data_IF_446143041053
#
_entry.id   IF_446143041053
#
_cell.length_a   1.000
_cell.length_b   1.000
_cell.length_c   1.000
_cell.angle_alpha   90.00
_cell.angle_beta   90.00
_cell.angle_gamma   90.00
#
_symmetry.space_group_name_H-M   'P 1'
#
loop_
_entity.id
_entity.type
_entity.pdbx_description
1 polymer ?
#
# COMPACT_ATOMS: atom_id res chain seq x y z
N UNK A 1 19.26 -6.13 11.43
CA UNK A 1 18.03 -6.87 11.49
C UNK A 1 17.81 -8.03 12.60
N UNK A 2 17.03 -7.76 12.98
CA UNK A 2 16.39 -9.02 13.66
C UNK A 2 15.51 -10.31 13.39
N UNK A 3 15.31 -11.11 13.00
CA UNK A 3 14.35 -11.83 12.30
C UNK A 3 14.34 -13.08 12.98
N UNK A 4 13.17 -13.45 13.32
CA UNK A 4 12.59 -14.75 13.98
C UNK A 4 11.09 -15.29 13.00
N UNK A 5 11.22 -16.37 13.13
CA UNK A 5 10.49 -17.14 12.62
C UNK A 5 9.32 -17.65 13.84
N UNK A 6 7.75 -17.01 13.70
CA UNK A 6 6.62 -16.64 14.51
C UNK A 6 5.66 -17.27 13.70
N UNK A 7 4.75 -17.81 14.66
CA UNK A 7 3.69 -17.82 14.19
C UNK A 7 2.70 -16.17 13.91
N UNK A 8 1.91 -16.12 12.82
CA UNK A 8 1.19 -14.88 12.25
C UNK A 8 0.28 -14.41 13.72
N UNK A 9 -0.58 -15.73 14.07
CA UNK A 9 -0.98 -15.09 15.30
C UNK A 9 -0.78 -14.81 16.44
N UNK A 10 0.52 -14.92 16.83
CA UNK A 10 0.90 -15.03 18.13
C UNK A 10 1.45 -13.52 17.92
N UNK A 11 2.30 -12.96 16.92
CA UNK A 11 2.48 -11.80 16.48
C UNK A 11 1.11 -10.42 16.45
N UNK A 12 0.31 -11.04 15.45
CA UNK A 12 -0.84 -10.03 15.54
C UNK A 12 -1.78 -10.34 16.69
N UNK A 13 -1.69 -11.25 17.50
CA UNK A 13 -2.58 -11.27 19.22
C UNK A 13 -2.26 -10.69 20.47
N UNK A 14 -0.39 -10.36 19.76
CA UNK A 14 0.29 -9.31 20.86
C UNK A 14 -0.24 -8.32 21.99
N UNK A 15 -0.24 -8.18 22.58
CA UNK A 15 -1.33 -7.44 23.88
C UNK A 15 -0.52 -6.17 23.63
N UNK A 16 -1.44 -5.06 23.76
CA UNK A 16 -1.30 -3.78 24.03
C UNK A 16 -0.35 -3.23 23.06
N UNK A 17 -0.45 -4.13 21.45
CA UNK A 17 0.25 -3.85 20.38
C UNK A 17 -0.67 -3.49 19.01
N UNK A 18 -0.44 -2.68 18.60
CA UNK A 18 -0.98 -1.88 16.89
C UNK A 18 -0.28 -1.95 15.90
N UNK A 19 -0.80 -2.67 14.96
CA UNK A 19 0.01 -2.55 13.65
C UNK A 19 -0.78 -1.83 12.90
N UNK A 20 0.04 -0.64 11.81
CA UNK A 20 -0.27 0.14 11.11
C UNK A 20 0.25 -0.04 9.79
N UNK A 21 -0.66 0.04 8.60
CA UNK A 21 -0.20 0.11 7.49
C UNK A 21 0.04 1.47 7.49
N UNK A 22 1.50 2.03 6.89
CA UNK A 22 1.52 3.10 6.96
C UNK A 22 0.47 3.97 5.32
N UNK A 23 0.57 5.46 5.43
CA UNK A 23 -0.55 6.05 4.42
C UNK A 23 0.20 5.75 3.34
N UNK A 24 1.51 5.95 2.78
CA UNK A 24 2.10 5.61 1.39
C UNK A 24 1.74 4.37 1.35
N UNK A 25 1.53 3.22 2.00
CA UNK A 25 1.21 1.85 1.53
C UNK A 25 0.10 1.68 0.66
N UNK A 26 0.23 0.79 -0.52
CA UNK A 26 -0.60 0.74 -1.32
C UNK A 26 -2.46 0.56 -0.70
N UNK A 27 -3.04 0.42 -1.34
CA UNK A 27 -4.67 -0.35 -0.91
C UNK A 27 -4.22 -1.33 -0.81
N UNK A 28 -5.14 -2.17 -0.02
CA UNK A 28 -5.96 -3.21 -0.17
C UNK A 28 -6.01 -4.14 -1.27
N UNK A 29 -5.53 -4.70 -2.28
CA UNK A 29 -5.74 -5.36 -3.52
C UNK A 29 -5.55 -6.44 -4.11
N UNK A 30 -5.74 -7.82 -3.03
CA UNK A 30 -6.18 -8.71 -3.08
C UNK A 30 -7.42 -9.52 -3.78
N UNK A 31 -7.67 -10.06 -4.69
CA UNK A 31 -7.99 -10.60 -5.30
C UNK A 31 -8.69 -11.94 -5.01
N UNK A 32 -9.80 -12.70 -5.25
CA UNK A 32 -10.96 -14.06 -5.34
C UNK A 32 -9.49 -14.85 -5.05
N UNK A 33 -9.01 -14.89 -6.29
CA UNK A 33 -7.68 -15.69 -6.57
C UNK A 33 -6.86 -16.10 -5.14
N UNK A 34 -6.24 -14.93 -4.94
CA UNK A 34 -5.29 -15.04 -3.40
C UNK A 34 -5.96 -15.50 -2.01
N UNK A 35 -7.28 -14.56 -2.17
CA UNK A 35 -8.28 -15.24 -1.05
C UNK A 35 -8.43 -16.69 -1.11
N UNK A 36 -8.49 -17.71 -2.31
CA UNK A 36 -8.98 -18.78 -2.24
C UNK A 36 -7.64 -19.71 -2.19
N UNK A 37 -6.70 -19.51 -2.38
CA UNK A 37 -5.56 -19.79 -2.13
C UNK A 37 -5.14 -19.72 -0.95
N UNK A 38 -4.94 -19.16 0.10
CA UNK A 38 -4.45 -18.61 1.39
C UNK A 38 -5.91 -19.26 2.30
N UNK A 39 -6.90 -19.68 1.84
CA UNK A 39 -8.12 -20.41 2.51
C UNK A 39 -8.05 -21.35 2.41
N UNK A 40 -7.50 -22.41 1.30
CA UNK A 40 -7.18 -23.30 1.11
C UNK A 40 -5.42 -23.72 2.03
N UNK A 41 -4.88 -23.35 1.81
CA UNK A 41 -3.50 -23.31 2.34
C UNK A 41 -3.28 -23.31 4.35
N UNK A 42 -4.98 -22.85 4.65
CA UNK A 42 -4.96 -22.80 5.92
C UNK A 42 -5.23 -24.02 6.29
N UNK A 43 -6.76 -24.92 5.32
CA UNK A 43 -7.18 -26.07 5.52
C UNK A 43 -6.50 -27.00 5.53
N UNK A 44 -4.95 -26.84 4.21
CA UNK A 44 -4.18 -27.60 4.32
C UNK A 44 -3.18 -27.81 5.52
N UNK A 45 -2.91 -26.90 6.62
CA UNK A 45 -2.21 -26.65 7.54
C UNK A 45 -2.57 -27.36 8.08
N UNK A 46 -4.04 -26.81 8.43
CA UNK A 46 -5.16 -28.12 9.42
C UNK A 46 -4.62 -29.69 9.33
N UNK A 47 -5.14 -30.19 8.52
CA UNK A 47 -5.33 -31.57 8.07
C UNK A 47 -3.97 -32.03 7.78
N UNK A 48 -2.62 -31.36 7.71
CA UNK A 48 -1.28 -32.07 7.87
C UNK A 48 -0.66 -32.01 9.34
N UNK A 49 -1.64 -30.83 10.26
CA UNK A 49 -0.83 -30.52 11.29
C UNK A 49 0.86 -29.81 11.52
N UNK A 50 0.74 -29.19 10.24
CA UNK A 50 2.31 -28.72 10.11
C UNK A 50 2.14 -27.54 9.95
N UNK A 51 3.16 -26.75 10.17
CA UNK A 51 2.96 -24.76 10.39
C UNK A 51 3.10 -24.71 8.55
N UNK A 52 2.48 -23.98 7.75
CA UNK A 52 2.37 -23.20 6.66
C UNK A 52 3.04 -21.39 6.79
N UNK A 53 4.28 -21.80 6.16
CA UNK A 53 4.80 -20.44 5.55
C UNK A 53 4.37 -19.85 4.75
N UNK A 54 3.27 -18.28 5.03
CA UNK A 54 3.06 -17.78 4.16
C UNK A 54 4.25 -16.30 4.00
N UNK A 55 5.17 -16.42 4.12
CA UNK A 55 5.59 -15.29 4.01
C UNK A 55 6.51 -14.85 5.13
N UNK A 56 7.26 -13.27 4.42
CA UNK A 56 7.74 -12.52 5.48
C UNK A 56 6.75 -11.23 6.00
N UNK A 57 6.61 -11.09 7.75
CA UNK A 57 6.42 -9.35 7.96
C UNK A 57 7.11 -8.66 8.24
N UNK A 58 7.47 -7.14 7.28
CA UNK A 58 8.21 -6.85 7.74
C UNK A 58 7.94 -5.54 8.65
N UNK A 59 8.40 -4.94 9.71
CA UNK A 59 7.75 -3.83 10.24
C UNK A 59 8.87 -3.25 10.86
N UNK A 60 8.40 -1.62 11.21
CA UNK A 60 9.20 -0.60 11.99
C UNK A 60 8.75 -0.20 12.60
N UNK A 61 9.08 0.18 14.25
CA UNK A 61 8.75 0.37 15.54
C UNK A 61 8.33 1.87 15.61
N UNK A 62 7.57 2.27 15.42
CA UNK A 62 6.81 3.79 15.64
C UNK A 62 6.99 4.28 17.41
N UNK A 63 6.85 5.31 17.42
CA UNK A 63 6.36 6.08 18.98
C UNK A 63 4.63 5.47 19.28
N UNK A 64 5.33 4.74 20.63
CA UNK A 64 4.15 4.17 21.52
C UNK A 64 2.76 5.35 21.07
N UNK A 65 1.44 4.84 21.49
CA UNK A 65 -0.02 5.82 21.12
C UNK A 65 -0.34 6.38 22.29
N UNK A 66 -1.07 7.21 22.69
CA UNK A 66 -1.34 7.69 23.50
C UNK A 66 -1.76 7.15 24.93
N UNK A 67 -2.24 6.56 24.48
CA UNK A 67 -2.27 5.07 26.03
C UNK A 67 -1.31 4.66 26.14
N UNK A 68 -0.01 4.60 25.60
CA UNK A 68 1.27 3.75 25.83
C UNK A 68 0.99 2.06 25.32
N UNK A 69 0.24 2.15 24.15
CA UNK A 69 0.61 0.81 23.15
C UNK A 69 1.73 1.02 22.33
N UNK A 70 2.02 0.17 22.01
CA UNK A 70 3.22 -0.15 20.99
C UNK A 70 3.00 -0.10 19.41
N UNK A 71 3.30 0.69 19.15
CA UNK A 71 3.12 0.90 16.73
C UNK A 71 4.21 -0.07 16.31
N UNK A 72 3.56 -0.61 15.74
CA UNK A 72 4.13 -1.13 14.49
C UNK A 72 3.68 -0.47 13.28
N UNK A 73 4.49 0.04 12.47
CA UNK A 73 4.46 -0.05 10.47
C UNK A 73 4.58 -0.76 9.92
N UNK A 74 3.81 -1.47 9.51
CA UNK A 74 3.78 -2.63 8.59
C UNK A 74 4.54 -1.91 7.20
N UNK A 75 5.95 -2.75 6.72
CA UNK A 75 6.49 -2.14 5.58
C UNK A 75 6.59 -3.68 5.00
N UNK A 76 6.41 -4.59 4.89
CA UNK A 76 5.75 -5.75 3.72
C UNK A 76 5.06 -6.72 4.51
N UNK A 77 3.82 -7.59 3.99
CA UNK A 77 3.36 -8.32 4.08
C UNK A 77 1.85 -8.08 4.66
N UNK A 78 2.06 -6.33 4.23
CA UNK A 78 0.48 -5.42 4.80
C UNK A 78 -0.76 -6.47 4.17
N UNK A 79 -1.05 -7.21 2.54
CA UNK A 79 -2.32 -7.48 2.00
C UNK A 79 -2.54 -9.01 2.75
N UNK A 80 -1.71 -9.79 2.98
CA UNK A 80 -1.42 -11.06 4.05
C UNK A 80 -2.38 -10.95 5.21
N UNK A 81 -1.47 -10.07 5.68
CA UNK A 81 -2.02 -9.77 7.28
C UNK A 81 -3.51 -8.79 7.47
N UNK A 82 -3.93 -8.27 6.43
CA UNK A 82 -5.25 -7.61 6.18
C UNK A 82 -6.29 -8.70 5.88
N UNK A 83 -6.12 -9.69 4.84
CA UNK A 83 -6.70 -10.97 4.24
C UNK A 83 -7.24 -11.86 6.02
N UNK A 84 -5.69 -12.30 6.49
CA UNK A 84 -6.01 -13.31 7.89
C UNK A 84 -6.81 -12.27 8.94
N UNK A 85 -7.02 -10.84 8.98
CA UNK A 85 -7.80 -10.14 9.57
C UNK A 85 -8.94 -10.39 8.93
N UNK A 86 -9.74 -10.01 7.65
CA UNK A 86 -11.18 -10.27 7.68
C UNK A 86 -11.42 -11.57 7.75
N UNK A 87 -10.71 -12.90 7.47
CA UNK A 87 -10.77 -14.33 8.12
C UNK A 87 -11.69 -14.13 9.18
N UNK A 88 -10.91 -13.60 10.05
CA UNK A 88 -11.02 -13.63 11.56
C UNK A 88 -12.48 -12.87 12.47
N UNK A 89 -12.53 -11.11 11.24
CA UNK A 89 -13.94 -11.13 11.00
C UNK A 89 -14.96 -11.75 10.89
N UNK A 90 -14.87 -12.54 9.67
CA UNK A 90 -15.68 -13.44 8.66
C UNK A 90 -16.26 -14.73 10.31
N UNK A 91 -15.01 -14.93 10.91
CA UNK A 91 -14.65 -16.22 12.01
C UNK A 91 -15.99 -15.74 12.89
N UNK A 92 -15.42 -14.55 13.55
CA UNK A 92 -16.62 -14.20 14.33
C UNK A 92 -17.55 -13.73 14.51
N UNK A 93 -18.10 -13.57 13.19
CA UNK A 93 -19.57 -12.86 12.89
C UNK A 93 -20.24 -14.73 12.57
N UNK A 94 -19.31 -15.45 12.34
CA UNK A 94 -19.80 -16.61 11.65
C UNK A 94 -20.26 -16.99 13.52
N UNK A 95 -19.22 -17.34 14.44
CA UNK A 95 -19.38 -18.16 15.44
C UNK A 95 -20.56 -17.47 16.17
N UNK A 96 -20.81 -16.27 16.54
CA UNK A 96 -21.48 -15.05 17.08
C UNK A 96 -22.86 -15.73 16.74
N UNK A 97 -23.01 -15.98 15.34
CA UNK A 97 -24.43 -15.71 14.29
C UNK A 97 -25.15 -17.44 14.70
N UNK A 98 -23.84 -18.50 14.47
CA UNK A 98 -23.87 -20.03 14.78
C UNK A 98 -24.60 -20.16 16.41
N UNK A 99 -24.02 -19.89 17.15
CA UNK A 99 -23.85 -19.71 18.57
C UNK A 99 -22.55 -20.90 18.86
N UNK A 100 -21.79 -21.10 17.82
CA UNK A 100 -20.78 -22.43 17.99
C UNK A 100 -19.67 -21.51 18.40
N UNK A 101 -19.13 -22.84 19.70
CA UNK A 101 -18.06 -22.49 20.65
C UNK A 101 -16.86 -23.66 19.94
N UNK A 102 -15.46 -22.58 20.07
CA UNK A 102 -14.47 -23.52 19.58
C UNK A 102 -14.20 -24.02 20.82
N UNK A 103 -13.05 -25.40 20.97
CA UNK A 103 -12.63 -25.97 21.88
C UNK A 103 -12.18 -25.53 23.23
N UNK A 104 -11.30 -24.50 22.38
CA UNK A 104 -10.49 -23.68 23.35
C UNK A 104 -10.36 -22.00 23.54
N UNK A 105 -11.45 -21.80 22.80
CA UNK A 105 -11.77 -20.24 22.54
C UNK A 105 -13.27 -19.75 22.05
N UNK A 106 -13.62 -18.62 22.48
CA UNK A 106 -14.55 -17.96 22.09
C UNK A 106 -14.78 -16.81 20.75
N UNK A 107 -15.89 -16.36 20.30
CA UNK A 107 -15.82 -15.42 19.42
C UNK A 107 -15.75 -13.99 19.41
N UNK A 108 -15.92 -13.94 21.17
CA UNK A 108 -15.52 -12.52 21.45
C UNK A 108 -13.86 -12.58 21.95
N UNK A 109 -13.19 -13.72 22.62
CA UNK A 109 -11.62 -13.75 22.98
C UNK A 109 -11.19 -13.39 21.50
N UNK A 110 -11.34 -13.72 20.99
CA UNK A 110 -11.07 -13.85 19.26
C UNK A 110 -11.15 -12.44 18.87
N UNK A 111 -12.02 -11.77 19.39
CA UNK A 111 -12.54 -10.46 18.24
C UNK A 111 -11.66 -9.51 19.15
N UNK A 112 -11.66 -9.72 21.20
CA UNK A 112 -10.70 -8.79 21.77
C UNK A 112 -9.10 -8.99 21.48
N UNK A 113 -8.62 -9.99 21.09
CA UNK A 113 -7.24 -10.87 21.32
C UNK A 113 -6.72 -10.11 19.98
N UNK A 114 -7.19 -10.48 18.50
CA UNK A 114 -6.79 -10.54 17.88
C UNK A 114 -7.46 -8.88 16.44
N UNK A 115 -8.40 -8.29 17.30
CA UNK A 115 -9.60 -7.38 16.39
C UNK A 115 -9.38 -6.37 17.16
N UNK A 116 -9.25 -6.17 18.40
CA UNK A 116 -9.93 -4.81 19.04
C UNK A 116 -8.73 -4.89 19.96
N UNK A 117 -8.56 -3.39 19.63
CA UNK A 117 -7.14 -3.05 21.19
C UNK A 117 -8.16 -2.38 22.24
N UNK A 118 -7.85 -2.66 23.51
CA UNK A 118 -8.52 -2.47 24.98
C UNK A 118 -8.30 -0.70 25.42
N UNK A 119 -9.24 -0.09 25.00
CA UNK A 119 -9.35 1.33 25.56
C UNK A 119 -10.56 2.02 24.87
N UNK A 120 -10.19 3.38 25.33
CA UNK A 120 -11.40 4.45 24.73
C UNK A 120 -10.68 4.68 23.46
N UNK A 121 -10.15 4.41 22.47
CA UNK A 121 -9.22 5.17 21.41
C UNK A 121 -10.59 5.34 20.49
N UNK A 122 -10.25 6.61 19.39
CA UNK A 122 -10.83 6.57 18.91
C UNK A 122 -10.81 5.49 17.46
N UNK A 123 -9.80 5.08 17.41
CA UNK A 123 -9.72 3.61 16.48
C UNK A 123 -9.66 2.36 17.63
N UNK A 124 -10.45 1.38 17.61
CA UNK A 124 -10.37 0.71 18.19
C UNK A 124 -9.70 -0.61 17.93
N UNK A 125 -9.31 -0.77 16.31
CA UNK A 125 -8.63 -1.52 15.57
C UNK A 125 -7.68 -2.08 16.13
N UNK A 126 -6.83 -3.44 15.98
CA UNK A 126 -5.42 -3.76 16.12
C UNK A 126 -4.95 -3.22 15.07
N UNK A 127 -5.52 -3.63 13.65
CA UNK A 127 -4.89 -3.55 12.67
C UNK A 127 -5.32 -1.86 11.93
N UNK A 128 -4.50 -0.94 11.61
CA UNK A 128 -5.16 0.09 10.95
C UNK A 128 -4.77 -0.03 9.25
N UNK A 129 -5.33 -0.39 8.44
CA UNK A 129 -5.10 0.02 7.14
C UNK A 129 -4.82 1.80 6.48
N UNK A 130 -4.46 1.48 5.21
CA UNK A 130 -3.86 2.51 4.64
C UNK A 130 -5.25 3.72 4.56
N UNK A 131 -5.16 5.11 3.61
CA UNK A 131 -5.89 6.10 3.66
C UNK A 131 -7.24 5.49 2.61
N UNK A 132 -6.87 4.82 2.07
CA UNK A 132 -8.40 3.95 1.00
C UNK A 132 -9.40 3.29 1.21
N UNK A 133 -8.60 2.59 2.60
CA UNK A 133 -9.19 1.39 3.14
C UNK A 133 -9.16 1.70 4.24
N UNK A 134 -8.68 2.32 5.43
CA UNK A 134 -9.21 2.56 6.64
C UNK A 134 -10.93 2.42 6.97
N UNK A 135 -11.42 3.47 6.44
CA UNK A 135 -12.94 3.33 6.63
C UNK A 135 -13.76 2.16 6.65
N UNK A 136 -13.43 1.90 6.04
CA UNK A 136 -14.17 0.16 5.23
C UNK A 136 -13.48 -0.84 5.89
N UNK A 137 -12.51 -0.84 6.51
CA UNK A 137 -12.10 -1.79 7.57
C UNK A 137 -12.89 -1.56 8.96
N UNK A 138 -12.72 -0.65 8.95
CA UNK A 138 -13.25 -0.17 10.58
C UNK A 138 -14.74 -0.28 10.44
N UNK A 139 -15.14 -0.33 9.07
CA UNK A 139 -16.78 -0.18 8.82
C UNK A 139 -17.33 -2.30 9.16
N UNK A 140 -16.28 -2.85 8.57
CA UNK A 140 -16.49 -4.15 8.85
C UNK A 140 -15.92 -4.77 10.11
N UNK A 141 -15.08 -4.12 11.12
CA UNK A 141 -15.21 -4.73 12.50
C UNK A 141 -16.30 -3.63 13.41
N UNK A 142 -16.76 -3.19 13.00
CA UNK A 142 -18.05 -2.83 13.84
C UNK A 142 -19.34 -3.75 13.08
N UNK A 143 -19.26 -4.28 12.30
CA UNK A 143 -20.36 -5.33 11.58
C UNK A 143 -21.14 -5.15 10.70
N UNK A 144 -20.64 -3.89 9.57
CA UNK A 144 -20.90 -3.63 8.49
C UNK A 144 -21.36 -4.63 7.18
N UNK A 145 -22.47 -4.50 6.85
CA UNK A 145 -22.66 -5.61 5.94
C UNK A 145 -21.20 -5.65 4.53
N UNK A 146 -20.94 -6.37 3.73
CA UNK A 146 -20.45 -6.17 2.55
C UNK A 146 -21.28 -5.22 1.39
N UNK A 147 -22.49 -5.29 1.34
CA UNK A 147 -22.68 -4.52 0.52
C UNK A 147 -22.57 -2.86 1.17
N UNK A 148 -22.47 -2.39 2.47
CA UNK A 148 -22.21 -1.06 3.13
C UNK A 148 -20.99 -0.82 3.05
N UNK A 149 -19.83 -1.54 2.91
CA UNK A 149 -18.65 -1.32 2.57
C UNK A 149 -18.38 -0.25 1.09
N UNK A 150 -17.61 0.80 1.46
CA UNK A 150 -16.94 1.38 0.43
C UNK A 150 -15.83 0.70 -0.34
N UNK A 151 -14.83 -0.18 0.10
CA UNK A 151 -13.95 -0.34 -0.90
C UNK A 151 -14.18 -2.01 -1.16
N UNK A 152 -14.41 -1.94 -2.69
CA UNK A 152 -15.04 -3.15 -3.11
C UNK A 152 -13.99 -4.06 -3.04
N UNK A 153 -12.79 -4.11 -2.50
CA UNK A 153 -11.60 -5.41 -2.30
C UNK A 153 -11.76 -5.91 -1.27
N UNK A 154 -12.80 -5.42 0.00
CA UNK A 154 -12.26 -5.19 1.20
C UNK A 154 -13.90 -5.97 1.38
N UNK A 155 -14.91 -5.41 0.91
CA UNK A 155 -16.51 -5.83 0.39
C UNK A 155 -16.42 -7.55 0.12
N UNK A 156 -15.96 -7.51 -1.14
CA UNK A 156 -15.73 -8.97 -1.83
C UNK A 156 -15.13 -9.72 -1.16
N UNK A 157 -13.92 -9.52 -0.56
CA UNK A 157 -13.43 -10.64 0.10
C UNK A 157 -13.94 -10.95 1.07
N UNK A 158 -14.26 -10.01 1.62
CA UNK A 158 -15.21 -10.17 3.13
C UNK A 158 -16.79 -10.56 2.87
N UNK A 159 -17.61 -10.44 2.09
CA UNK A 159 -18.64 -11.88 1.74
C UNK A 159 -17.87 -12.90 1.08
N UNK A 160 -17.00 -12.76 0.42
CA UNK A 160 -15.99 -14.27 -0.06
C UNK A 160 -15.97 -15.18 0.58
N UNK A 161 -15.63 -14.42 2.40
CA UNK A 161 -14.97 -15.48 3.20
C UNK A 161 -16.98 -15.92 4.23
N UNK A 162 -17.47 -14.37 4.13
CA UNK A 162 -18.45 -15.28 4.57
C UNK A 162 -19.60 -16.02 4.13
N UNK A 163 -19.31 -16.53 2.64
CA UNK A 163 -20.16 -17.50 1.96
C UNK A 163 -19.31 -18.81 2.12
N UNK A 164 -17.59 -18.73 2.25
CA UNK A 164 -17.40 -19.84 2.89
C UNK A 164 -17.80 -20.89 3.94
N UNK A 165 -17.58 -19.28 4.71
CA UNK A 165 -18.72 -20.01 6.08
C UNK A 165 -19.76 -20.84 6.09
N UNK A 166 -20.71 -20.26 4.70
CA UNK A 166 -22.18 -20.28 5.54
C UNK A 166 -21.93 -22.00 4.43
N UNK A 167 -21.08 -22.76 3.99
CA UNK A 167 -21.38 -24.07 3.54
C UNK A 167 -21.83 -25.21 4.20
N UNK A 168 -22.11 -25.76 4.32
CA UNK A 168 -23.05 -27.19 4.40
C UNK A 168 -21.43 -27.86 5.48
N UNK A 169 -20.57 -28.09 4.88
CA UNK A 169 -19.68 -28.74 4.85
C UNK A 169 -18.20 -27.88 5.58
N UNK A 170 -18.46 -26.66 6.27
CA UNK A 170 -17.45 -25.59 6.95
C UNK A 170 -17.34 -26.32 8.15
N UNK A 171 -15.73 -26.22 8.88
CA UNK A 171 -15.63 -26.92 10.12
C UNK A 171 -15.35 -25.45 10.17
N UNK A 172 -15.39 -24.66 11.50
CA UNK A 172 -14.69 -23.39 12.07
C UNK A 172 -13.89 -24.14 12.59
N UNK A 173 -13.63 -25.22 13.94
CA UNK A 173 -12.30 -25.60 14.30
C UNK A 173 -11.23 -25.79 13.75
N UNK A 174 -11.39 -26.73 12.37
CA UNK A 174 -10.37 -26.92 11.36
C UNK A 174 -10.17 -25.68 11.33
N UNK A 175 -10.92 -24.61 10.47
CA UNK A 175 -10.21 -23.43 10.19
C UNK A 175 -9.49 -22.58 11.19
N UNK A 176 -9.66 -22.45 12.52
CA UNK A 176 -8.87 -22.05 13.87
C UNK A 176 -7.95 -22.41 14.16
N UNK A 177 -8.00 -23.99 14.04
CA UNK A 177 -6.60 -24.71 13.98
C UNK A 177 -5.28 -24.22 12.80
N UNK A 178 -5.72 -24.06 11.63
CA UNK A 178 -5.30 -23.54 10.50
C UNK A 178 -4.51 -22.40 10.67
N UNK A 179 -5.55 -21.62 11.33
CA UNK A 179 -5.20 -20.34 11.45
C UNK A 179 -3.92 -20.18 12.01
N UNK A 180 -3.92 -20.78 13.44
CA UNK A 180 -2.55 -20.98 14.00
C UNK A 180 -1.37 -21.58 14.08
N UNK A 181 -1.78 -22.12 12.57
CA UNK A 181 -0.02 -23.05 11.99
C UNK A 181 0.04 -22.15 11.44
N UNK A 182 0.02 -20.82 10.71
CA UNK A 182 0.23 -19.79 9.78
C UNK A 182 1.59 -19.72 10.22
N UNK A 183 2.13 -19.41 9.69
CA UNK A 183 3.82 -19.03 9.59
C UNK A 183 4.52 -17.94 9.27
N UNK A 184 5.32 -16.94 9.85
CA UNK A 184 5.99 -15.98 8.81
C UNK A 184 7.47 -15.83 9.43
N UNK A 185 8.29 -15.48 8.51
CA UNK A 185 8.97 -14.59 9.11
C UNK A 185 9.28 -12.81 9.66
N UNK A 186 9.12 -13.27 10.48
CA UNK A 186 8.94 -11.74 11.23
C UNK A 186 10.59 -10.70 11.54
N UNK A 187 10.40 -9.93 10.96
CA UNK A 187 11.73 -9.07 11.04
C UNK A 187 11.18 -7.55 10.84
N UNK A 188 12.33 -7.13 11.96
CA UNK A 188 12.35 -5.80 12.09
C UNK A 188 13.47 -5.02 11.03
N UNK A 189 12.53 -4.01 10.38
CA UNK A 189 13.81 -2.85 9.88
C UNK A 189 13.93 -1.70 10.49
N UNK A 190 15.08 -1.56 10.41
CA UNK A 190 16.34 -0.52 11.77
C UNK A 190 16.00 0.59 10.76
N UNK A 191 15.43 1.73 11.40
CA UNK A 191 15.87 3.50 10.79
C UNK A 191 16.48 4.22 10.23
N UNK A 192 17.72 3.07 9.60
CA UNK A 192 18.57 3.07 8.85
C UNK A 192 18.61 3.07 7.20
N UNK A 193 19.22 3.57 6.34
CA UNK A 193 19.04 3.43 4.95
C UNK A 193 19.08 1.95 4.36
N UNK A 194 19.09 0.85 5.27
CA UNK A 194 19.11 -0.97 5.19
C UNK A 194 17.63 -1.11 4.49
N UNK A 195 16.48 -0.21 5.07
CA UNK A 195 15.66 -0.95 4.51
C UNK A 195 14.87 -0.92 3.29
N UNK A 196 15.56 0.00 2.17
CA UNK A 196 15.06 -0.21 0.74
C UNK A 196 15.69 -1.71 0.05
N UNK A 197 16.73 -2.63 0.27
CA UNK A 197 17.95 -3.27 -0.69
C UNK A 197 16.41 -4.73 -0.03
N UNK A 198 16.52 -4.59 1.64
CA UNK A 198 15.51 -5.63 2.42
C UNK A 198 14.14 -5.77 1.69
N UNK A 199 13.31 -4.32 1.51
CA UNK A 199 12.27 -4.45 0.80
C UNK A 199 11.96 -4.90 -1.04
N UNK A 200 13.26 -4.27 -1.54
CA UNK A 200 13.10 -4.78 -2.85
C UNK A 200 13.39 -6.51 -3.15
N UNK A 201 14.35 -6.91 -1.98
CA UNK A 201 14.67 -8.44 -2.20
C UNK A 201 13.15 -9.49 -1.83
N UNK A 202 12.47 -8.53 -0.69
CA UNK A 202 10.90 -9.70 -0.81
C UNK A 202 10.24 -9.66 -1.63
N UNK A 203 10.27 -8.33 -2.42
CA UNK A 203 9.02 -8.24 -3.21
C UNK A 203 9.45 -8.82 -4.56
N UNK A 204 10.55 -9.54 -4.56
CA UNK A 204 10.67 -10.14 -6.13
C UNK A 204 10.14 -11.55 -5.81
N UNK A 205 9.31 -11.87 -4.91
CA UNK A 205 8.72 -13.19 -4.54
C UNK A 205 7.15 -13.48 -4.61
N UNK A 206 6.15 -11.77 -4.72
CA UNK A 206 5.13 -11.81 -4.23
C UNK A 206 4.58 -11.37 -5.57
N UNK A 207 3.34 -10.96 -4.98
CA UNK A 207 2.28 -10.34 -6.29
C UNK A 207 3.38 -8.86 -6.56
N UNK A 208 3.56 -8.61 -7.81
CA UNK A 208 4.78 -7.36 -7.97
C UNK A 208 3.72 -6.29 -7.82
N UNK A 209 4.95 -5.58 -7.28
CA UNK A 209 4.24 -3.64 -6.89
C UNK A 209 4.39 -3.26 -8.30
N UNK A 210 3.37 -2.50 -8.30
CA UNK A 210 3.49 -1.72 -9.57
C UNK A 210 4.82 -0.97 -9.69
N UNK A 211 5.17 -0.02 -11.14
CA UNK A 211 6.75 0.90 -10.91
C UNK A 211 6.40 2.11 -9.77
N UNK A 212 5.05 2.61 -10.04
CA UNK A 212 4.62 3.42 -9.02
C UNK A 212 4.68 3.25 -7.83
N UNK A 213 4.50 2.11 -7.05
CA UNK A 213 4.98 1.37 -5.77
C UNK A 213 5.89 1.56 -5.22
N UNK A 214 7.09 1.01 -6.43
CA UNK A 214 8.26 0.73 -5.91
C UNK A 214 8.90 2.32 -5.88
N UNK A 215 8.91 3.43 -6.69
CA UNK A 215 9.15 4.71 -6.98
C UNK A 215 8.55 5.47 -5.63
N UNK A 216 7.57 5.31 -5.06
CA UNK A 216 6.95 6.01 -3.91
C UNK A 216 7.45 5.47 -3.19
N UNK A 217 7.71 3.77 -2.57
CA UNK A 217 7.94 3.29 -1.59
C UNK A 217 9.55 3.83 -1.41
N UNK A 218 10.24 3.97 -2.53
CA UNK A 218 11.53 4.52 -2.64
C UNK A 218 11.93 5.75 -1.96
N UNK A 219 11.07 6.08 -2.30
CA UNK A 219 10.93 7.91 -1.87
C UNK A 219 10.83 8.40 -0.61
N UNK A 220 9.65 7.44 0.14
CA UNK A 220 9.33 7.83 1.25
C UNK A 220 9.61 7.12 2.25
N UNK A 221 10.10 5.71 2.20
CA UNK A 221 10.40 4.78 3.09
C UNK A 221 11.33 5.06 4.37
N UNK A 222 12.80 5.97 3.57
CA UNK A 222 13.36 6.31 4.37
C UNK A 222 13.04 7.40 5.05
N UNK A 223 12.21 8.30 5.26
CA UNK A 223 11.81 9.53 5.68
C UNK A 223 11.54 9.66 6.84
N UNK A 224 11.23 9.94 7.86
CA UNK A 224 10.18 9.81 9.28
C UNK A 224 8.71 10.13 8.84
N UNK A 225 7.54 9.51 9.82
CA UNK A 225 6.79 9.11 9.61
C UNK A 225 5.77 10.59 9.67
N UNK A 226 6.06 11.72 9.99
CA UNK A 226 5.99 13.21 9.76
C UNK A 226 6.02 13.52 8.24
N UNK A 227 7.47 13.05 8.18
CA UNK A 227 7.67 13.82 6.38
C UNK A 227 7.01 12.68 5.57
N UNK A 228 6.69 10.95 5.99
CA UNK A 228 6.44 10.34 4.67
C UNK A 228 4.42 10.98 4.42
N UNK A 229 4.04 10.96 5.92
CA UNK A 229 2.35 11.50 5.91
C UNK A 229 2.94 13.03 5.07
N UNK A 230 3.44 14.14 4.98
CA UNK A 230 3.28 15.68 4.55
C UNK A 230 3.77 15.55 2.76
N UNK A 231 4.76 14.42 2.80
CA UNK A 231 4.90 13.84 1.16
C UNK A 231 4.19 13.13 0.47
N UNK A 232 3.90 12.41 1.06
CA UNK A 232 2.41 11.37 0.68
C UNK A 232 1.10 12.68 -0.01
N UNK A 233 1.01 13.55 0.72
CA UNK A 233 -0.47 14.26 1.44
C UNK A 233 -0.31 15.18 -0.16
N UNK A 234 0.65 15.75 0.06
CA UNK A 234 1.06 17.05 -0.78
C UNK A 234 1.50 16.87 -2.01
N UNK A 235 1.97 15.86 -2.35
CA UNK A 235 2.34 15.17 -3.88
C UNK A 235 2.34 14.06 -4.04
N UNK A 236 2.78 13.07 -3.30
CA UNK A 236 2.18 11.48 -4.05
C UNK A 236 0.38 11.44 -4.56
N UNK A 237 -0.43 11.46 -3.23
CA UNK A 237 -1.93 11.73 -3.47
C UNK A 237 -2.07 12.55 -4.80
N UNK A 238 -1.69 13.84 -4.79
CA UNK A 238 -2.34 14.59 -6.21
C UNK A 238 -1.56 13.90 -7.31
N UNK A 239 -0.88 13.05 -7.48
CA UNK A 239 -0.28 11.95 -8.80
C UNK A 239 -0.92 10.96 -9.03
N UNK A 240 -1.41 10.45 -7.76
CA UNK A 240 -2.31 9.41 -8.01
C UNK A 240 -3.99 9.86 -8.53
N UNK A 241 -4.07 10.44 -7.80
CA UNK A 241 -5.53 11.13 -8.18
C UNK A 241 -5.69 11.64 -9.38
N UNK A 242 -4.50 12.12 -10.20
CA UNK A 242 -4.80 12.52 -11.71
C UNK A 242 -5.08 11.24 -12.80
N UNK A 243 -4.98 10.14 -12.93
CA UNK A 243 -5.04 9.32 -13.07
C UNK A 243 -6.34 8.21 -12.95
N UNK A 244 -6.86 8.31 -11.52
CA UNK A 244 -7.95 7.88 -11.54
C UNK A 244 -9.05 7.75 -12.67
N UNK A 245 -10.06 6.77 -12.88
CA UNK A 245 -9.78 5.23 -12.62
C UNK A 245 -8.29 4.85 -13.21
N UNK A 246 -7.30 4.00 -12.50
CA UNK A 246 -6.33 3.22 -12.73
C UNK A 246 -5.97 2.33 -12.37
N UNK A 247 -6.93 1.11 -12.83
CA UNK A 247 -6.70 -0.18 -12.36
C UNK A 247 -4.96 -0.82 -12.61
N UNK A 248 -4.58 -1.03 -11.27
CA UNK A 248 -2.96 -1.35 -11.24
C UNK A 248 -1.93 -0.69 -12.03
N UNK A 249 -2.25 0.71 -11.57
CA UNK A 249 -1.17 1.83 -11.80
C UNK A 249 -0.69 1.95 -12.93
N UNK A 250 -1.35 1.65 -14.25
CA UNK A 250 -1.32 1.26 -15.81
C UNK A 250 -0.30 2.89 -16.19
N UNK A 251 -1.29 3.77 -16.37
CA UNK A 251 -1.81 5.09 -16.36
C UNK A 251 0.01 5.76 -15.65
N UNK A 252 -0.38 5.98 -14.61
CA UNK A 252 0.51 6.17 -13.62
C UNK A 252 2.12 5.80 -13.78
N UNK A 253 2.17 4.22 -14.30
CA UNK A 253 3.56 3.75 -14.70
C UNK A 253 4.35 4.34 -15.90
N UNK A 254 2.91 4.30 -16.76
CA UNK A 254 3.47 4.86 -17.97
C UNK A 254 3.93 6.38 -17.98
N UNK A 255 3.26 7.10 -17.39
CA UNK A 255 3.70 8.81 -17.26
C UNK A 255 4.91 8.53 -16.43
N UNK A 256 5.60 7.62 -15.20
CA UNK A 256 6.95 7.48 -14.24
C UNK A 256 8.01 6.89 -16.00
N UNK A 257 7.68 6.04 -16.79
CA UNK A 257 8.22 5.71 -17.49
C UNK A 257 8.80 6.92 -18.49
N UNK A 258 7.79 7.44 -18.88
CA UNK A 258 7.62 9.08 -19.99
C UNK A 258 8.64 9.62 -19.40
N UNK A 259 8.42 10.26 -18.24
CA UNK A 259 9.57 11.45 -16.43
C UNK A 259 10.89 10.81 -17.46
N UNK A 260 10.91 9.76 -16.90
CA UNK A 260 12.62 8.80 -17.28
C UNK A 260 13.07 9.03 -18.40
N UNK A 261 12.20 9.15 -19.11
CA UNK A 261 12.39 9.16 -20.87
C UNK A 261 12.93 10.26 -20.96
N UNK A 262 12.14 11.56 -20.68
CA UNK A 262 12.61 12.38 -20.95
C UNK A 262 13.38 13.34 -20.51
N UNK A 263 14.05 12.34 -19.03
CA UNK A 263 15.65 12.92 -18.08
C UNK A 263 16.72 11.76 -18.67
N UNK A 264 16.20 10.58 -19.06
CA UNK A 264 17.40 9.81 -19.67
C UNK A 264 17.24 9.18 -21.27
N UNK A 265 17.94 10.52 -21.79
CA UNK A 265 18.41 10.07 -23.43
C UNK A 265 18.79 8.75 -23.65
N UNK A 266 19.71 8.27 -22.81
CA UNK A 266 20.72 6.92 -23.45
C UNK A 266 20.05 5.73 -23.27
N UNK A 267 18.99 5.64 -21.88
CA UNK A 267 18.48 3.97 -21.58
C UNK A 267 16.94 4.19 -22.28
N UNK A 268 17.01 3.17 -23.07
CA UNK A 268 15.60 2.78 -22.66
C UNK A 268 14.96 1.65 -21.84
N UNK A 269 13.83 1.76 -20.93
CA UNK A 269 13.09 1.56 -20.33
C UNK A 269 12.09 0.48 -21.22
N UNK A 270 12.61 -1.26 -21.16
CA UNK A 270 11.44 -2.09 -21.82
C UNK A 270 11.06 -3.04 -20.90
N UNK A 271 10.43 -2.41 -19.63
CA UNK A 271 9.45 -3.02 -18.86
C UNK A 271 9.76 -2.62 -17.47
N UNK A 272 8.61 -2.51 -16.62
CA UNK A 272 8.50 -1.79 -15.27
C UNK A 272 9.62 -2.69 -14.17
N UNK A 273 10.50 -3.67 -14.07
CA UNK A 273 11.62 -3.72 -13.86
C UNK A 273 12.80 -3.10 -13.58
N UNK A 274 13.15 -2.65 -15.25
CA UNK A 274 13.89 -2.12 -15.88
C UNK A 274 13.92 -0.11 -15.39
N UNK A 275 12.52 0.01 -15.52
CA UNK A 275 12.22 1.26 -14.97
C UNK A 275 12.23 2.15 -13.50
N UNK A 276 11.97 0.99 -12.82
CA UNK A 276 12.94 1.23 -11.65
C UNK A 276 14.09 1.37 -11.06
N UNK A 277 14.50 0.42 -11.76
CA UNK A 277 16.43 0.66 -11.63
C UNK A 277 17.09 1.54 -11.92
N UNK A 278 16.42 2.09 -13.46
CA UNK A 278 16.68 3.65 -14.10
C UNK A 278 16.63 4.77 -12.88
N UNK A 279 15.23 4.68 -12.94
CA UNK A 279 14.87 5.71 -11.21
C UNK A 279 15.86 5.64 -10.33
N UNK A 280 16.63 4.50 -9.46
CA UNK A 280 17.08 4.39 -8.55
C UNK A 280 18.65 4.89 -8.56
N UNK A 281 19.01 4.71 -9.57
CA UNK A 281 20.40 4.76 -10.09
C UNK A 281 20.62 6.51 -10.61
N UNK A 282 19.44 7.13 -10.69
CA UNK A 282 19.60 8.55 -11.48
C UNK A 282 19.35 8.61 -9.63
N UNK A 283 18.93 8.57 -8.88
CA UNK A 283 18.33 9.12 -7.79
C UNK A 283 19.92 9.09 -6.88
N UNK A 284 20.17 7.86 -6.54
CA UNK A 284 21.95 7.60 -6.22
C UNK A 284 23.02 8.44 -6.85
N UNK A 285 23.02 8.34 -8.15
CA UNK A 285 23.95 9.33 -8.73
C UNK A 285 24.32 9.87 -9.15
N UNK A 286 23.26 10.55 -9.63
CA UNK A 286 23.09 11.58 -10.43
C UNK A 286 21.92 13.00 -9.66
N UNK A 287 21.32 12.98 -9.10
CA UNK A 287 20.13 13.55 -8.09
C UNK A 287 20.63 14.14 -6.94
N UNK A 288 21.04 15.70 -7.19
CA UNK A 288 21.34 16.19 -5.67
C UNK A 288 20.86 17.01 -5.13
N UNK A 289 19.37 16.97 -5.72
CA UNK A 289 18.46 18.01 -4.93
C UNK A 289 17.48 17.37 -3.18
N UNK A 290 16.43 17.60 -3.35
CA UNK A 290 15.88 16.95 -1.93
C UNK A 290 14.67 15.75 -2.41
N UNK A 291 14.01 15.16 -1.62
CA UNK A 291 12.94 13.97 -2.08
C UNK A 291 12.16 15.08 -2.55
N UNK A 292 11.48 15.91 -1.79
CA UNK A 292 10.08 16.66 -1.78
C UNK A 292 10.85 17.38 -2.85
N UNK A 293 11.76 18.12 -3.60
CA UNK A 293 11.97 18.47 -4.73
C UNK A 293 11.77 17.41 -5.94
N UNK A 294 12.25 16.61 -5.94
CA UNK A 294 12.24 15.42 -6.94
C UNK A 294 10.23 15.04 -7.04
N UNK A 295 9.75 14.80 -5.77
CA UNK A 295 8.62 15.33 -5.99
C UNK A 295 7.46 15.81 -6.54
N UNK A 296 7.75 17.04 -5.83
CA UNK A 296 7.56 18.20 -6.68
C UNK A 296 7.60 18.19 -8.42
N UNK A 297 8.79 18.07 -8.78
CA UNK A 297 9.38 17.78 -9.95
C UNK A 297 8.03 16.50 -10.52
N UNK A 298 8.31 15.46 -10.21
CA UNK A 298 7.29 14.29 -10.52
C UNK A 298 6.09 14.59 -10.82
N UNK A 299 5.41 15.41 -9.41
CA UNK A 299 3.89 15.82 -9.92
C UNK A 299 3.20 16.90 -11.04
N UNK A 300 4.73 17.62 -11.08
CA UNK A 300 4.32 18.94 -12.26
C UNK A 300 4.39 17.80 -13.79
N UNK A 301 5.10 17.13 -13.85
CA UNK A 301 5.05 15.56 -14.41
C UNK A 301 3.86 15.32 -15.37
N UNK A 302 3.41 14.35 -14.10
CA UNK A 302 2.49 13.85 -13.52
C UNK A 302 1.05 14.81 -14.01
N UNK A 303 1.01 15.98 -14.23
CA UNK A 303 0.37 16.59 -14.05
C UNK A 303 -0.12 17.29 -16.02
N UNK A 304 1.00 17.29 -16.43
CA UNK A 304 1.20 17.53 -18.25
C UNK A 304 1.06 16.63 -18.48
N UNK A 305 1.25 15.27 -18.33
CA UNK A 305 1.10 13.69 -19.09
C UNK A 305 -0.17 13.67 -19.20
N UNK A 306 -0.99 14.12 -17.71
CA UNK A 306 -2.83 13.34 -17.35
C UNK A 306 -3.20 14.28 -18.59
N UNK A 307 -2.99 15.42 -18.49
CA UNK A 307 -3.42 16.48 -19.37
C UNK A 307 -3.61 15.96 -21.06
N UNK A 308 -2.13 15.41 -21.18
CA UNK A 308 -1.87 14.82 -22.48
C UNK A 308 -2.64 13.85 -22.66
N UNK A 309 -3.19 13.00 -22.07
CA UNK A 309 -3.60 11.10 -22.41
C UNK A 309 -5.53 11.96 -22.44
N UNK A 310 -5.88 12.92 -21.83
CA UNK A 310 -7.09 13.24 -22.00
C UNK A 310 -7.33 14.22 -23.16
N UNK A 311 -6.46 14.53 -24.22
CA UNK A 311 -6.28 15.16 -25.64
C UNK A 311 -5.44 14.83 -26.35
N UNK A 312 -5.50 14.12 -26.96
CA UNK A 312 -5.11 13.35 -28.41
C UNK A 312 -4.48 14.47 -29.21
N UNK A 313 -4.09 15.64 -28.75
CA UNK A 313 -3.76 16.75 -29.53
C UNK A 313 -2.22 17.39 -29.02
N UNK A 314 -2.08 17.12 -27.76
CA UNK A 314 -0.36 17.72 -27.70
C UNK A 314 0.33 16.70 -28.09
N UNK A 315 0.75 17.03 -29.17
CA UNK A 315 2.20 16.04 -29.71
C UNK A 315 3.59 16.52 -29.34
N UNK A 316 3.74 17.48 -28.58
CA UNK A 316 4.76 17.57 -28.03
C UNK A 316 5.18 18.44 -26.71
N UNK A 317 5.97 17.99 -26.21
CA UNK A 317 6.68 18.25 -24.79
C UNK A 317 7.49 19.35 -24.79
N UNK A 318 6.58 20.77 -24.34
CA UNK A 318 7.46 21.97 -24.87
C UNK A 318 7.75 22.31 -23.02
N UNK A 319 9.35 22.47 -22.79
CA UNK A 319 9.94 23.36 -21.87
C UNK A 319 9.26 24.01 -21.00
N UNK A 320 9.32 23.50 -19.75
CA UNK A 320 8.40 23.78 -18.58
C UNK A 320 9.63 23.61 -17.28
N UNK A 321 9.60 24.61 -16.80
CA UNK A 321 10.93 24.90 -15.20
C UNK A 321 10.03 24.81 -13.85
N UNK A 322 9.69 23.15 -14.25
CA UNK A 322 9.97 22.81 -12.89
C UNK A 322 10.76 21.50 -12.52
N UNK A 323 11.26 21.88 -13.17
CA UNK A 323 13.18 20.96 -12.99
C UNK A 323 13.89 22.03 -12.07
N UNK A 324 13.97 21.92 -10.69
CA UNK A 324 14.98 22.63 -10.09
C UNK A 324 16.04 22.32 -9.86
N UNK A 325 16.76 21.20 -10.05
CA UNK A 325 17.83 20.56 -10.07
C UNK A 325 18.63 19.79 -11.15
N UNK A 326 17.65 19.38 -12.05
CA UNK A 326 18.41 18.76 -13.25
C UNK A 326 19.14 19.14 -14.43
N UNK A 327 19.89 18.48 -14.75
CA UNK A 327 20.72 19.17 -16.06
C UNK A 327 19.39 19.36 -17.32
N UNK A 328 19.73 20.48 -18.42
CA UNK A 328 18.63 20.91 -18.97
C UNK A 328 17.81 19.90 -19.79
N UNK A 329 16.47 19.77 -19.31
CA UNK A 329 15.49 18.91 -20.16
C UNK A 329 15.86 18.50 -21.21
N UNK A 330 15.39 18.31 -22.18
CA UNK A 330 15.86 17.99 -23.63
C UNK A 330 15.29 19.30 -24.39
N UNK A 331 14.43 19.56 -24.32
CA UNK A 331 13.36 20.51 -24.81
C UNK A 331 14.08 22.22 -24.23
N UNK A 332 14.93 21.94 -23.55
CA UNK A 332 15.59 23.43 -22.99
C UNK A 332 15.42 24.83 -23.46
N UNK A 333 16.34 24.05 -24.83
CA UNK A 333 16.83 24.91 -25.61
C UNK A 333 15.71 25.63 -26.72
N UNK A 334 14.90 24.83 -27.14
CA UNK A 334 13.91 25.03 -28.17
C UNK A 334 13.04 26.37 -27.66
N UNK A 335 12.80 27.20 -28.38
CA UNK A 335 11.95 28.17 -28.26
C UNK A 335 10.08 27.95 -28.12
N UNK A 336 9.93 28.04 -26.60
CA UNK A 336 8.58 28.12 -26.45
C UNK A 336 7.32 28.43 -27.88
N UNK A 337 6.77 27.21 -28.16
CA UNK A 337 5.84 27.67 -29.58
C UNK A 337 4.75 28.14 -28.59
N UNK A 338 4.23 29.03 -29.33
CA UNK A 338 2.82 29.53 -29.13
C UNK A 338 1.40 28.58 -28.38
N UNK A 339 0.72 28.02 -27.58
CA UNK A 339 -0.18 27.25 -27.52
C UNK A 339 -1.07 27.94 -28.52
N UNK A 340 -2.08 26.57 -29.10
CA UNK A 340 -3.05 27.05 -29.61
C UNK A 340 -4.52 27.02 -29.11
N UNK A 341 -4.14 27.27 -27.91
CA UNK A 341 -5.42 27.95 -26.70
C UNK A 341 -4.26 28.65 -25.88
N UNK A 342 -4.46 29.81 -25.54
CA UNK A 342 -3.64 30.30 -24.91
C UNK A 342 -4.49 30.91 -23.70
N UNK A 343 -5.46 30.87 -23.36
CA UNK A 343 -6.45 31.16 -22.68
C UNK A 343 -6.40 29.86 -21.71
N UNK A 344 -6.58 28.35 -22.44
CA UNK A 344 -6.80 27.16 -21.77
C UNK A 344 -5.19 27.04 -21.05
N UNK A 345 -3.77 27.56 -21.75
CA UNK A 345 -2.62 27.00 -21.05
C UNK A 345 -1.76 28.11 -20.00
N UNK A 346 -2.97 29.02 -19.92
CA UNK A 346 -2.71 30.29 -18.88
C UNK A 346 -3.65 29.88 -17.69
N UNK A 347 -4.56 29.18 -17.35
CA UNK A 347 -5.43 28.39 -16.59
C UNK A 347 -4.65 27.30 -16.13
N UNK A 348 -4.48 26.19 -17.04
CA UNK A 348 -3.30 25.30 -16.67
C UNK A 348 -1.51 25.73 -15.67
N UNK A 349 -1.50 26.74 -16.55
CA UNK A 349 -0.32 27.40 -15.99
C UNK A 349 -0.52 28.09 -14.75
N UNK A 350 -1.52 28.53 -14.29
CA UNK A 350 -2.04 29.09 -12.92
C UNK A 350 -2.58 28.47 -11.99
N UNK A 351 -3.39 26.83 -12.37
CA UNK A 351 -3.45 25.70 -11.71
C UNK A 351 -2.72 25.37 -10.73
N UNK A 352 -1.68 24.95 -11.85
CA UNK A 352 -0.03 24.44 -11.48
C UNK A 352 0.69 25.35 -10.52
N UNK A 353 0.40 26.60 -10.77
CA UNK A 353 0.95 27.98 -9.61
C UNK A 353 0.47 28.11 -8.60
N UNK A 354 -0.52 27.81 -8.54
CA UNK A 354 -1.68 27.83 -7.42
C UNK A 354 -1.59 26.76 -6.64
N UNK A 355 -1.22 25.57 -6.89
CA UNK A 355 -0.97 24.53 -6.53
C UNK A 355 0.16 24.27 -5.55
N UNK A 356 1.44 24.81 -5.82
CA UNK A 356 2.46 25.87 -5.29
C UNK A 356 2.62 26.93 -4.56
N UNK A 357 1.45 27.87 -4.83
CA UNK A 357 1.11 29.05 -3.53
C UNK A 357 0.01 29.14 -2.82
N UNK A 358 -0.43 28.04 -2.16
CA UNK A 358 -1.50 27.48 -1.53
C UNK A 358 -0.66 26.69 -0.17
N UNK A 359 0.98 26.21 -0.69
CA UNK A 359 1.59 26.09 0.79
C UNK A 359 2.19 27.08 1.06
#
# INVERSE_FOLDING_TARGET
>A
MQTSNALLLDIVGASRTRFVIPPYQRAYSWKHRQCEELWLDIFRAARSASQHFVGTLLYAPERNDENGNARFSIVDGQQRTTTVSLILVALVRHLKNTGITLTHTTADEIEARYLLLDGNSSLPGKLVLSRGDRASYFDALLGAKPDDIASENIAHNLAFFTEKMAEPDFDAETLWQGLNLLSVIFAEVEKTESAQPIFESLNSKGAPLTTADLVRNYLLLAETHTQQTYLYDTYWSIIESLFVPDPGSLRLDNAIQGWLSVRFRKVRAHGPSEVYSIFKRYVEDDYTGTTEDLLRELRNFCFVWAENYRYHAVKKFRTMDWAVNGAPTLTSGFTRQKAHDEAYAQRVRAEMRNTDATL
#
